data_IF_328996167052
#
_entry.id   IF_328996167052
#
_cell.length_a   1.000
_cell.length_b   1.000
_cell.length_c   1.000
_cell.angle_alpha   90.00
_cell.angle_beta   90.00
_cell.angle_gamma   90.00
#
_symmetry.space_group_name_H-M   'P 1'
#
loop_
_entity.id
_entity.type
_entity.pdbx_description
1 polymer ?
#
# COMPACT_ATOMS: atom_id res chain seq x y z
N UNK A 1 -20.29 -9.49 -13.75
CA UNK A 1 -20.61 -9.07 -12.36
C UNK A 1 -19.52 -8.05 -12.52
N UNK A 2 -20.05 -6.45 -11.90
CA UNK A 2 -19.69 -5.57 -11.84
C UNK A 2 -19.10 -5.87 -10.83
N UNK A 3 -18.02 -5.47 -9.59
CA UNK A 3 -18.08 -4.99 -8.55
C UNK A 3 -17.69 -3.63 -8.34
N UNK A 4 -18.61 -3.07 -7.99
CA UNK A 4 -18.93 -1.44 -7.33
C UNK A 4 -18.02 -1.58 -6.34
N UNK A 5 -16.58 -1.43 -6.20
CA UNK A 5 -15.69 -1.13 -5.02
C UNK A 5 -16.52 -0.10 -4.54
N UNK A 6 -17.15 0.27 -3.23
CA UNK A 6 -17.71 1.05 -2.49
C UNK A 6 -16.32 2.02 -1.95
N UNK A 7 -16.20 3.94 -2.66
CA UNK A 7 -15.60 4.28 -2.38
C UNK A 7 -15.26 4.75 -1.35
N UNK A 8 -15.66 4.71 -0.28
CA UNK A 8 -15.33 4.56 1.45
C UNK A 8 -14.14 3.38 1.84
N UNK A 9 -14.79 2.16 1.34
CA UNK A 9 -13.79 0.85 1.66
C UNK A 9 -12.51 1.46 0.87
N UNK A 10 -12.66 1.99 -0.52
CA UNK A 10 -10.95 2.17 -1.07
C UNK A 10 -10.21 3.08 -0.41
N UNK A 11 -10.77 4.40 0.29
CA UNK A 11 -10.40 5.34 1.14
C UNK A 11 -9.71 4.72 2.52
N UNK A 12 -10.69 3.74 3.10
CA UNK A 12 -9.86 3.01 3.96
C UNK A 12 -9.14 2.22 3.90
N UNK A 13 -8.67 1.07 3.22
CA UNK A 13 -7.96 0.67 2.56
C UNK A 13 -6.51 1.38 1.85
N UNK A 14 -6.32 2.43 1.50
CA UNK A 14 -5.29 3.20 0.90
C UNK A 14 -4.44 3.53 2.56
N UNK A 15 -5.70 4.45 3.53
CA UNK A 15 -5.33 4.98 4.83
C UNK A 15 -4.59 3.86 5.80
N UNK A 16 -5.00 2.73 5.63
CA UNK A 16 -4.41 1.34 6.35
C UNK A 16 -3.01 0.70 5.64
N UNK A 17 -3.03 0.86 4.36
CA UNK A 17 -1.72 0.60 3.68
C UNK A 17 -0.71 1.91 3.99
N UNK A 18 -0.95 3.62 3.82
CA UNK A 18 -0.03 3.86 4.28
C UNK A 18 0.03 4.08 5.90
N UNK A 19 -0.54 3.70 6.77
CA UNK A 19 -0.51 3.64 8.19
C UNK A 19 0.57 2.61 8.54
N UNK A 20 0.44 1.18 7.65
CA UNK A 20 1.50 0.56 7.90
C UNK A 20 2.68 0.85 7.44
N UNK A 21 2.90 1.01 6.41
CA UNK A 21 4.18 1.60 5.66
C UNK A 21 4.78 2.77 6.99
N UNK A 22 3.98 3.46 7.37
CA UNK A 22 4.63 4.71 8.10
C UNK A 22 4.95 3.96 9.68
N UNK A 23 4.32 2.89 10.13
CA UNK A 23 4.62 2.54 11.46
C UNK A 23 5.78 1.19 11.19
N UNK A 24 5.52 0.71 10.36
CA UNK A 24 6.49 -0.52 9.74
C UNK A 24 7.81 0.54 9.54
N UNK A 25 8.32 1.24 9.42
CA UNK A 25 9.48 2.88 9.93
C UNK A 25 9.91 2.28 8.11
N UNK A 26 10.44 3.35 7.60
CA UNK A 26 11.24 3.41 6.38
C UNK A 26 12.24 2.64 6.34
N UNK A 27 13.46 2.35 7.32
CA UNK A 27 13.96 1.76 7.17
C UNK A 27 13.81 0.30 6.47
N UNK A 28 12.42 -0.19 6.42
CA UNK A 28 12.33 -1.56 5.95
C UNK A 28 12.33 -1.65 4.32
N UNK A 29 12.28 -0.77 3.81
CA UNK A 29 11.84 -0.34 2.26
C UNK A 29 13.17 -0.14 1.63
N UNK A 30 14.30 0.46 1.98
CA UNK A 30 15.95 1.16 2.01
C UNK A 30 16.23 -0.36 1.58
N UNK A 31 16.21 -1.59 1.26
CA UNK A 31 17.04 -2.34 1.25
C UNK A 31 16.24 -3.39 0.40
N UNK A 32 15.00 -3.09 0.38
CA UNK A 32 13.81 -4.04 -0.46
C UNK A 32 14.57 -5.75 0.21
N UNK A 33 14.31 -5.66 1.29
CA UNK A 33 14.00 -7.19 1.77
C UNK A 33 12.57 -7.48 2.07
N UNK A 34 12.61 -9.10 2.77
CA UNK A 34 11.52 -9.78 2.83
C UNK A 34 10.05 -9.05 2.95
N UNK A 35 10.41 -8.40 4.23
CA UNK A 35 9.24 -7.31 4.30
C UNK A 35 8.66 -6.54 3.46
N UNK A 36 9.49 -5.77 2.54
CA UNK A 36 9.44 -4.94 1.48
C UNK A 36 8.92 -5.48 0.53
N UNK A 37 9.34 -6.57 0.26
CA UNK A 37 8.71 -7.59 -0.93
C UNK A 37 7.35 -8.47 -1.01
N UNK A 38 7.19 -8.06 0.59
CA UNK A 38 5.72 -9.12 1.11
C UNK A 38 4.67 -7.81 1.16
N UNK A 39 5.08 -6.63 1.62
CA UNK A 39 4.15 -5.27 1.67
C UNK A 39 3.77 -5.31 0.04
N UNK A 40 4.97 -4.82 -0.67
CA UNK A 40 4.37 -4.77 -1.89
C UNK A 40 3.44 -5.42 -2.87
N UNK A 41 3.85 -6.86 -2.42
CA UNK A 41 3.44 -8.11 -3.45
C UNK A 41 1.57 -8.28 -2.84
N UNK A 42 1.47 -7.86 -1.07
CA UNK A 42 0.03 -7.52 -0.45
C UNK A 42 -0.84 -6.62 -1.20
N UNK A 43 -0.02 -5.31 -1.37
CA UNK A 43 -0.81 -4.11 -1.30
C UNK A 43 -1.19 -3.82 -2.97
N UNK A 44 -0.35 -4.72 -3.89
CA UNK A 44 -0.32 -4.99 -5.62
C UNK A 44 -1.93 -5.58 -5.60
N UNK A 45 -1.85 -6.33 -4.82
CA UNK A 45 -3.01 -7.42 -5.06
C UNK A 45 -4.61 -6.74 -4.55
N UNK A 46 -4.62 -6.36 -3.09
CA UNK A 46 -5.51 -5.40 -2.48
C UNK A 46 -5.80 -4.36 -3.24
N UNK A 47 -5.02 -3.34 -4.06
CA UNK A 47 -5.24 -2.06 -5.12
C UNK A 47 -5.86 -2.49 -6.42
N UNK A 48 -5.66 -3.95 -6.56
CA UNK A 48 -6.01 -4.43 -7.68
C UNK A 48 -5.16 -3.47 -9.13
N UNK A 49 -3.63 -2.99 -8.53
CA UNK A 49 -2.95 -2.32 -9.54
C UNK A 49 -1.63 -3.14 -9.84
N UNK A 50 -0.86 -3.33 -10.81
CA UNK A 50 -0.03 -4.01 -11.32
C UNK A 50 1.48 -3.26 -11.07
N UNK A 51 1.66 -2.03 -10.49
CA UNK A 51 2.08 -1.13 -10.37
C UNK A 51 1.90 0.03 -9.25
N UNK A 52 2.64 0.16 -8.51
CA UNK A 52 1.98 1.45 -7.52
C UNK A 52 3.58 1.93 -6.44
N UNK A 53 3.21 3.36 -5.93
CA UNK A 53 4.85 3.96 -5.67
C UNK A 53 3.69 4.19 -4.19
N UNK A 54 4.41 4.44 -3.03
CA UNK A 54 4.12 4.38 -1.77
C UNK A 54 5.14 5.52 -1.23
N UNK A 55 5.05 6.71 -0.98
CA UNK A 55 5.48 8.01 -0.51
C UNK A 55 5.07 7.75 1.31
N UNK A 56 5.82 7.33 1.80
CA UNK A 56 5.60 7.14 3.31
C UNK A 56 5.92 8.63 3.99
N UNK A 57 6.81 9.45 3.54
CA UNK A 57 6.85 10.56 4.07
C UNK A 57 6.17 11.78 3.82
N UNK A 58 5.71 11.85 2.34
CA UNK A 58 4.68 12.43 2.11
C UNK A 58 3.26 12.09 2.08
N UNK A 59 2.84 10.69 2.97
CA UNK A 59 1.83 10.20 3.34
C UNK A 59 0.46 9.85 2.10
N UNK A 60 1.30 9.32 0.68
CA UNK A 60 0.73 9.41 -0.39
C UNK A 60 1.10 7.49 -1.59
N UNK A 61 -0.41 7.69 -1.91
CA UNK A 61 0.11 6.75 -2.50
C UNK A 61 -0.32 6.97 -4.02
N UNK A 62 0.29 6.17 -5.42
CA UNK A 62 -0.59 6.58 -6.58
C UNK A 62 -0.22 4.86 -7.58
#
# INVERSE_FOLDING_TARGET
MSQTVNPMGKILVLDMILNVAKYGGEHRFEQGGDWAKKFAAVTAVVLARPVMRVDVSNFTVG
#
